data_IF_894475190026
#
_entry.id   IF_894475190026
#
_cell.length_a   1.000
_cell.length_b   1.000
_cell.length_c   1.000
_cell.angle_alpha   90.00
_cell.angle_beta   90.00
_cell.angle_gamma   90.00
#
_symmetry.space_group_name_H-M   'P 1'
#
loop_
_entity.id
_entity.type
_entity.pdbx_description
1 polymer ?
#
# COMPACT_ATOMS: atom_id res chain seq x y z
N UNK A 1 28.15 -26.65 20.65
CA UNK A 1 26.80 -27.34 21.04
C UNK A 1 25.88 -27.08 19.88
N UNK A 2 26.19 -28.40 19.12
CA UNK A 2 25.05 -28.52 17.69
C UNK A 2 23.63 -28.06 17.80
N UNK A 3 23.15 -27.67 18.86
CA UNK A 3 21.96 -27.78 18.60
C UNK A 3 21.77 -25.97 19.05
N UNK A 4 22.72 -24.96 19.37
CA UNK A 4 23.34 -23.74 19.63
C UNK A 4 23.31 -23.37 17.83
N UNK A 5 24.66 -24.01 17.42
CA UNK A 5 24.94 -23.92 16.06
C UNK A 5 23.73 -23.92 15.16
N UNK A 6 22.60 -24.88 15.38
CA UNK A 6 21.33 -25.02 14.41
C UNK A 6 20.28 -23.79 14.67
N UNK A 7 20.40 -23.71 15.48
CA UNK A 7 19.39 -22.27 15.99
C UNK A 7 19.95 -21.31 15.81
N UNK A 8 21.53 -20.75 15.45
CA UNK A 8 21.31 -19.74 15.17
C UNK A 8 21.44 -19.66 13.44
N UNK A 9 22.12 -20.92 12.60
CA UNK A 9 21.91 -20.96 11.37
C UNK A 9 20.10 -20.65 10.95
N UNK A 10 19.29 -21.03 11.57
CA UNK A 10 17.70 -21.34 11.45
C UNK A 10 17.62 -19.62 11.16
N UNK A 11 17.91 -18.56 12.64
CA UNK A 11 18.02 -17.58 13.06
C UNK A 11 18.42 -16.56 11.28
N UNK A 12 19.63 -16.80 11.32
CA UNK A 12 20.23 -16.55 9.86
C UNK A 12 19.13 -16.52 8.65
N UNK A 13 18.50 -17.64 8.86
CA UNK A 13 18.10 -17.94 7.09
C UNK A 13 16.72 -17.54 6.86
N UNK A 14 16.02 -17.24 8.44
CA UNK A 14 15.25 -16.17 8.49
C UNK A 14 15.53 -14.77 8.55
N UNK A 15 16.30 -14.48 8.85
CA UNK A 15 16.64 -13.08 8.67
C UNK A 15 16.67 -12.66 6.38
N UNK A 16 17.51 -13.09 6.12
CA UNK A 16 17.83 -13.39 4.63
C UNK A 16 16.33 -13.37 3.50
N UNK A 17 15.59 -14.65 4.29
CA UNK A 17 13.91 -14.09 3.81
C UNK A 17 13.76 -12.60 3.91
N UNK A 18 13.18 -12.18 5.23
CA UNK A 18 13.07 -10.79 5.38
C UNK A 18 13.40 -10.18 4.65
N UNK A 19 14.83 -9.87 4.12
CA UNK A 19 15.37 -9.28 3.48
C UNK A 19 15.27 -9.17 1.58
N UNK A 20 15.07 -10.52 1.37
CA UNK A 20 15.05 -10.69 0.14
C UNK A 20 13.28 -10.34 0.04
N UNK A 21 12.23 -10.45 0.62
CA UNK A 21 10.70 -9.52 0.69
C UNK A 21 10.78 -8.00 0.54
N UNK A 22 12.03 -7.49 1.29
CA UNK A 22 12.16 -6.27 1.70
C UNK A 22 12.41 -5.56 0.29
N UNK A 23 13.61 -6.01 -0.12
CA UNK A 23 14.12 -5.58 -1.53
C UNK A 23 12.95 -6.15 -2.45
N UNK A 24 12.52 -7.40 -2.89
CA UNK A 24 11.52 -7.59 -3.94
C UNK A 24 10.73 -6.46 -4.12
N UNK A 25 9.75 -6.83 -2.66
CA UNK A 25 8.50 -5.69 -2.46
C UNK A 25 8.85 -4.49 -2.55
N UNK A 26 10.30 -3.87 -2.59
CA UNK A 26 10.30 -2.88 -2.42
C UNK A 26 10.74 -1.91 -4.12
N UNK A 27 11.08 -2.67 -4.86
CA UNK A 27 11.37 -2.27 -5.97
C UNK A 27 10.09 -2.93 -6.89
N UNK A 28 9.28 -3.81 -6.85
CA UNK A 28 7.80 -4.27 -7.43
C UNK A 28 6.96 -2.50 -6.99
N UNK A 29 7.39 -1.96 -5.76
CA UNK A 29 6.56 -0.73 -5.45
C UNK A 29 6.93 0.44 -6.88
N UNK A 30 8.23 0.18 -6.66
CA UNK A 30 8.48 1.15 -7.60
C UNK A 30 8.14 1.65 -9.11
N UNK A 31 7.52 0.37 -9.75
CA UNK A 31 6.57 0.37 -10.62
C UNK A 31 5.71 1.75 -10.77
N UNK A 32 5.81 2.86 -10.70
CA UNK A 32 4.75 4.22 -10.90
C UNK A 32 3.90 3.64 -11.84
N UNK A 33 2.70 3.27 -12.00
CA UNK A 33 1.89 2.75 -12.52
C UNK A 33 1.38 4.37 -13.56
N UNK A 34 0.78 5.35 -12.47
CA UNK A 34 0.62 6.73 -13.34
C UNK A 34 1.37 7.76 -13.80
N UNK A 35 2.54 7.32 -13.50
CA UNK A 35 3.68 8.10 -13.89
C UNK A 35 4.38 6.83 -15.97
N UNK A 36 4.07 5.89 -15.54
CA UNK A 36 4.72 5.22 -16.54
C UNK A 36 3.14 5.61 -17.25
N UNK A 37 1.59 5.47 -16.92
CA UNK A 37 0.37 6.18 -18.07
C UNK A 37 0.74 7.18 -18.42
N UNK A 38 1.09 7.88 -17.79
CA UNK A 38 1.13 9.67 -18.30
C UNK A 38 2.43 9.49 -19.01
N UNK A 39 3.16 8.83 -19.05
CA UNK A 39 4.35 8.73 -19.93
C UNK A 39 3.92 8.42 -21.92
N UNK A 40 3.27 7.72 -21.51
CA UNK A 40 2.48 6.57 -22.51
C UNK A 40 1.46 7.76 -23.37
N UNK A 41 0.73 8.78 -22.68
CA UNK A 41 0.11 10.09 -23.29
C UNK A 41 0.83 11.32 -23.64
N UNK A 42 2.46 11.09 -23.39
CA UNK A 42 3.20 12.21 -23.77
C UNK A 42 3.55 13.18 -22.27
N UNK A 43 3.33 12.73 -21.64
CA UNK A 43 3.62 13.81 -20.53
C UNK A 43 3.96 13.56 -19.05
N UNK A 44 4.53 14.17 -18.02
CA UNK A 44 4.55 13.79 -16.56
C UNK A 44 3.14 14.33 -16.05
N UNK A 45 3.05 12.72 -15.49
CA UNK A 45 1.67 13.36 -15.12
C UNK A 45 1.61 14.15 -13.81
N UNK A 46 3.15 14.31 -12.99
CA UNK A 46 3.58 15.03 -11.63
C UNK A 46 3.46 16.82 -11.93
N UNK A 47 3.84 17.36 -13.20
CA UNK A 47 3.37 18.41 -13.58
C UNK A 47 1.73 19.11 -13.26
N UNK A 48 0.97 18.43 -13.27
CA UNK A 48 -0.37 18.77 -13.63
C UNK A 48 -1.11 18.23 -12.36
N UNK A 49 -2.62 18.50 -12.39
CA UNK A 49 -3.16 18.88 -11.20
C UNK A 49 -2.79 18.56 -9.66
N UNK A 50 -3.51 17.81 -9.33
CA UNK A 50 -2.34 17.70 -7.72
C UNK A 50 -0.65 17.48 -7.89
N UNK A 51 -0.55 17.19 -9.02
CA UNK A 51 1.29 16.75 -8.82
C UNK A 51 1.73 15.44 -8.23
N UNK A 52 0.80 14.62 -8.01
CA UNK A 52 0.76 13.41 -7.56
C UNK A 52 0.43 12.23 -9.10
N UNK A 53 1.25 11.06 -8.68
CA UNK A 53 1.65 10.12 -9.80
C UNK A 53 0.31 8.66 -9.33
N UNK A 54 -0.44 9.13 -8.06
CA UNK A 54 -1.84 8.28 -7.97
C UNK A 54 -3.01 8.48 -8.88
N UNK A 55 -3.98 7.18 -9.10
CA UNK A 55 -4.83 7.13 -9.71
C UNK A 55 -6.02 8.43 -9.58
N UNK A 56 -6.07 9.07 -8.79
CA UNK A 56 -7.04 10.15 -7.95
C UNK A 56 -6.43 11.31 -9.01
N UNK A 57 -5.03 11.64 -9.24
CA UNK A 57 -4.86 12.45 -10.18
C UNK A 57 -4.57 12.52 -11.51
N UNK A 58 -4.58 10.89 -11.95
CA UNK A 58 -4.87 10.44 -13.35
C UNK A 58 -6.08 10.61 -13.78
N UNK A 59 -6.86 10.44 -12.45
CA UNK A 59 -8.37 10.60 -13.11
C UNK A 59 -9.01 11.89 -13.57
N UNK A 60 -8.40 13.08 -12.64
CA UNK A 60 -8.70 14.42 -12.88
C UNK A 60 -7.90 14.93 -14.25
N UNK A 61 -7.09 14.34 -14.39
CA UNK A 61 -6.29 14.69 -15.52
C UNK A 61 -6.20 14.32 -17.24
N UNK A 62 -6.62 12.58 -16.92
CA UNK A 62 -5.90 11.67 -18.22
C UNK A 62 -8.02 10.95 -18.39
N UNK A 63 -8.49 11.41 -17.46
CA UNK A 63 -10.19 10.00 -17.15
C UNK A 63 -10.00 8.85 -16.86
N UNK A 64 -11.19 8.31 -16.84
CA UNK A 64 -11.59 7.59 -16.29
C UNK A 64 -10.50 5.95 -16.84
N UNK A 65 -10.63 5.68 -18.13
CA UNK A 65 -9.93 4.83 -18.41
C UNK A 65 -8.52 4.93 -17.73
N UNK A 66 -7.97 5.75 -18.08
CA UNK A 66 -6.17 5.68 -17.88
C UNK A 66 -5.99 5.86 -16.14
N UNK A 67 -7.17 6.07 -15.69
CA UNK A 67 -7.18 6.15 -14.14
C UNK A 67 -7.18 4.89 -13.26
N UNK A 68 -8.23 3.72 -13.97
CA UNK A 68 -8.31 2.45 -14.19
C UNK A 68 -6.89 1.66 -14.11
N UNK A 69 -6.50 1.89 -15.39
CA UNK A 69 -5.39 1.10 -15.78
C UNK A 69 -4.16 1.86 -14.53
N UNK A 70 -3.88 3.04 -14.07
CA UNK A 70 -3.48 3.29 -13.07
C UNK A 70 -3.42 2.56 -12.09
N UNK A 71 -4.80 2.54 -11.70
CA UNK A 71 -5.19 1.64 -10.28
C UNK A 71 -5.03 0.16 -10.21
N UNK A 72 -5.37 -0.60 -11.23
CA UNK A 72 -4.72 -1.92 -11.16
C UNK A 72 -3.25 -2.35 -11.41
N UNK A 73 -2.86 -1.35 -11.54
CA UNK A 73 -0.61 -1.48 -11.71
C UNK A 73 -0.43 -1.11 -10.35
N UNK A 74 -1.13 -0.29 -9.36
CA UNK A 74 -0.56 0.39 -8.56
C UNK A 74 -1.35 -0.75 -7.33
N UNK A 75 -2.19 -1.66 -7.46
CA UNK A 75 -2.95 -2.42 -6.49
C UNK A 75 -2.21 -4.10 -7.20
N UNK A 76 -2.22 -4.14 -8.44
CA UNK A 76 -1.60 -5.96 -8.64
C UNK A 76 0.41 -5.52 -8.18
N UNK A 77 0.80 -4.44 -8.25
CA UNK A 77 2.69 -4.54 -7.69
C UNK A 77 2.30 -4.45 -6.21
N UNK A 78 1.35 -4.88 -5.17
CA UNK A 78 0.99 -5.49 -4.22
C UNK A 78 0.83 -6.08 -3.44
N UNK A 79 -0.37 -6.69 -4.18
CA UNK A 79 -1.38 -7.57 -4.03
C UNK A 79 -0.35 -9.11 -5.01
N UNK A 80 0.20 -9.17 -5.91
CA UNK A 80 1.06 -10.38 -6.48
C UNK A 80 2.66 -10.64 -5.49
N UNK A 81 3.13 -9.42 -5.09
CA UNK A 81 4.38 -9.98 -4.14
C UNK A 81 3.84 -10.88 -2.67
N UNK A 82 2.47 -10.21 -2.12
CA UNK A 82 2.08 -10.35 -1.37
C UNK A 82 1.44 -12.10 -1.23
N UNK A 83 0.77 -12.12 -2.30
CA UNK A 83 0.16 -13.57 -2.99
C UNK A 83 1.58 -14.78 -3.07
N UNK A 84 2.57 -14.28 -3.47
CA UNK A 84 3.40 -15.21 -4.22
C UNK A 84 3.91 -15.46 -2.65
N UNK A 85 4.28 -14.53 -1.56
CA UNK A 85 4.80 -15.08 -0.33
C UNK A 85 4.03 -16.02 0.39
N UNK A 86 2.44 -15.63 0.44
CA UNK A 86 1.88 -16.10 1.19
C UNK A 86 1.55 -17.80 0.51
N UNK A 87 2.11 -17.84 -1.25
CA UNK A 87 1.14 -19.18 -1.89
C UNK A 87 2.59 -20.24 -1.83
N UNK A 88 3.83 -19.29 -2.41
CA UNK A 88 4.61 -20.51 -2.55
C UNK A 88 5.78 -20.20 -1.23
N UNK A 89 6.50 -18.82 -0.91
CA UNK A 89 7.38 -19.06 0.04
C UNK A 89 6.86 -19.52 1.42
N UNK A 90 5.98 -19.23 2.24
CA UNK A 90 5.81 -19.29 3.46
C UNK A 90 5.25 -21.16 3.59
N UNK A 91 4.76 -21.83 2.74
CA UNK A 91 4.68 -23.46 2.98
C UNK A 91 6.04 -24.19 2.47
N UNK A 92 6.95 -23.06 1.66
CA UNK A 92 8.79 -23.76 1.63
C UNK A 92 9.49 -23.49 2.71
N UNK A 93 8.75 -22.46 3.46
CA UNK A 93 10.07 -21.77 5.07
C UNK A 93 9.06 -21.99 5.84
N UNK A 94 8.57 -22.95 6.42
CA UNK A 94 7.80 -23.24 7.60
C UNK A 94 8.05 -22.63 9.13
N UNK A 95 9.57 -22.13 9.03
CA UNK A 95 10.00 -21.77 10.20
C UNK A 95 9.63 -20.16 10.44
N UNK A 96 9.24 -19.63 8.94
CA UNK A 96 8.49 -18.00 8.87
C UNK A 96 7.40 -17.22 9.70
N UNK A 97 7.65 -16.55 9.87
CA UNK A 97 6.26 -16.03 10.41
C UNK A 97 5.09 -15.62 9.53
N UNK A 98 4.22 -16.23 8.73
CA UNK A 98 3.86 -16.07 7.63
C UNK A 98 2.85 -14.99 7.33
N UNK A 99 2.07 -14.65 8.65
CA UNK A 99 1.59 -13.38 8.90
C UNK A 99 2.09 -12.62 8.54
N UNK A 100 3.28 -12.17 9.51
CA UNK A 100 4.12 -11.07 9.56
C UNK A 100 5.08 -10.62 8.05
N UNK A 101 5.84 -11.75 7.84
CA UNK A 101 6.45 -11.51 6.54
C UNK A 101 5.82 -11.35 5.01
N UNK A 102 4.23 -11.37 4.64
CA UNK A 102 3.06 -10.92 4.17
C UNK A 102 3.14 -9.64 4.69
N UNK A 103 2.46 -8.95 5.43
CA UNK A 103 2.81 -7.58 5.82
C UNK A 103 3.87 -6.84 5.85
N UNK A 104 5.31 -7.31 5.85
CA UNK A 104 6.20 -6.57 5.63
C UNK A 104 6.59 -6.54 3.68
N UNK A 105 5.85 -7.92 3.41
CA UNK A 105 6.19 -7.75 1.70
C UNK A 105 5.63 -6.01 1.28
N UNK A 106 4.34 -6.21 1.77
CA UNK A 106 3.28 -5.01 1.19
C UNK A 106 3.92 -3.73 1.81
N UNK A 107 4.05 -3.46 2.48
CA UNK A 107 4.61 -2.78 3.58
C UNK A 107 6.13 -2.08 2.63
N UNK A 108 7.13 -2.95 1.86
CA UNK A 108 7.72 -2.93 1.35
C UNK A 108 7.11 -2.25 0.20
N UNK A 109 6.25 -2.52 -0.60
CA UNK A 109 5.44 -2.50 -1.94
C UNK A 109 5.28 -0.98 -1.84
N UNK A 110 4.83 -0.61 -0.28
CA UNK A 110 3.87 0.66 -0.21
C UNK A 110 4.96 1.94 -0.12
N UNK A 111 6.39 1.58 0.58
CA UNK A 111 7.53 2.16 0.32
C UNK A 111 8.08 2.47 -0.93
N UNK A 112 8.02 1.19 -1.60
CA UNK A 112 8.52 1.79 -3.02
C UNK A 112 7.77 2.78 -4.30
N UNK A 113 6.17 2.36 -3.79
CA UNK A 113 5.32 3.48 -4.34
C UNK A 113 5.23 4.75 -3.96
N UNK A 114 5.68 4.84 -2.71
CA UNK A 114 5.64 6.30 -2.09
C UNK A 114 6.74 7.10 -2.23
N UNK A 115 7.87 6.41 -2.36
CA UNK A 115 9.74 7.26 -2.55
C UNK A 115 10.01 6.01 -3.08
N UNK A 116 10.18 6.26 -4.56
CA UNK A 116 10.64 5.00 -5.84
C UNK A 116 12.15 5.98 -6.36
N UNK A 117 13.05 4.76 -6.30
CA UNK A 117 13.94 5.45 -6.76
C UNK A 117 14.37 6.13 -7.89
N UNK A 118 14.02 5.24 -8.59
CA UNK A 118 13.63 5.55 -10.03
C UNK A 118 13.44 7.02 -10.74
N UNK A 119 12.30 7.39 -9.80
CA UNK A 119 11.74 8.76 -9.81
C UNK A 119 12.12 9.44 -8.34
N UNK A 120 13.28 9.60 -8.29
CA UNK A 120 14.01 10.63 -7.10
C UNK A 120 13.49 10.75 -5.94
N UNK A 121 12.89 9.32 -5.37
CA UNK A 121 11.39 9.68 -4.06
C UNK A 121 10.52 10.11 -4.23
N UNK A 122 10.00 10.49 -5.46
CA UNK A 122 8.52 10.97 -5.73
C UNK A 122 7.65 10.45 -6.31
N UNK A 123 7.40 9.42 -5.19
CA UNK A 123 5.74 8.76 -5.77
C UNK A 123 4.63 9.40 -5.39
N UNK A 124 3.68 8.20 -5.02
CA UNK A 124 2.16 8.14 -4.64
C UNK A 124 1.97 8.40 -3.26
N UNK A 125 0.87 7.74 -2.94
CA UNK A 125 0.64 8.00 -1.44
C UNK A 125 0.59 6.45 -1.17
N UNK A 126 -0.18 5.21 -1.62
CA UNK A 126 0.10 3.93 -0.97
C UNK A 126 -1.38 3.66 -0.98
N UNK A 127 -2.19 4.35 -1.05
CA UNK A 127 -3.39 3.90 -0.78
C UNK A 127 -4.11 2.58 -1.59
N UNK A 128 -4.18 2.69 -2.72
CA UNK A 128 -4.48 1.62 -3.64
C UNK A 128 -3.58 0.36 -3.19
N UNK A 129 -2.08 0.52 -3.41
CA UNK A 129 -0.86 -0.16 -2.73
C UNK A 129 -1.69 -1.12 -1.63
N UNK A 130 -1.86 -0.51 -0.10
CA UNK A 130 -1.64 -0.65 1.26
C UNK A 130 -3.12 -1.82 0.97
N UNK A 131 -4.46 -0.83 0.35
CA UNK A 131 -5.75 -2.29 -0.09
C UNK A 131 -5.43 -2.91 -0.65
N UNK A 132 -4.69 -3.13 -1.37
CA UNK A 132 -4.46 -4.70 -2.14
C UNK A 132 -3.61 -5.52 -1.57
N UNK A 133 -2.73 -5.27 -0.86
CA UNK A 133 -1.93 -5.50 -0.21
C UNK A 133 -2.49 -6.49 1.52
N UNK A 134 -3.51 -5.69 1.80
CA UNK A 134 -4.79 -6.09 2.92
C UNK A 134 -5.53 -6.86 2.42
N UNK A 135 -5.94 -6.62 1.21
CA UNK A 135 -6.69 -7.94 0.80
C UNK A 135 -5.96 -9.12 0.33
N UNK A 136 -4.33 -9.18 -0.18
CA UNK A 136 -3.91 -10.41 -0.43
C UNK A 136 -3.33 -11.46 0.89
N UNK A 137 -3.37 -9.79 2.24
CA UNK A 137 -2.78 -10.73 3.52
C UNK A 137 -4.32 -11.77 4.14
N UNK A 138 -5.27 -10.41 4.46
CA UNK A 138 -6.60 -10.73 4.77
C UNK A 138 -8.15 -10.28 4.12
N UNK A 139 -8.56 -10.97 3.11
CA UNK A 139 -9.65 -10.70 2.27
C UNK A 139 -10.32 -9.79 3.17
N UNK A 140 -10.48 -10.11 4.62
CA UNK A 140 -11.55 -9.31 5.56
C UNK A 140 -11.04 -8.01 5.62
N UNK A 141 -9.97 -7.69 5.89
CA UNK A 141 -9.17 -6.45 6.30
C UNK A 141 -9.61 -5.61 4.79
N UNK A 142 -8.84 -6.40 3.78
CA UNK A 142 -9.10 -5.61 2.54
C UNK A 142 -10.58 -5.20 1.79
N UNK A 143 -11.88 -5.98 2.34
CA UNK A 143 -12.92 -5.52 1.92
C UNK A 143 -13.72 -4.58 3.07
N UNK A 144 -12.70 -4.55 4.05
CA UNK A 144 -13.33 -3.61 5.26
C UNK A 144 -12.78 -1.85 4.44
N UNK A 145 -10.99 -2.28 3.80
CA UNK A 145 -10.51 -0.97 3.85
C UNK A 145 -11.45 -0.42 2.42
N UNK A 146 -12.21 -0.85 1.52
CA UNK A 146 -12.61 -1.36 -0.03
C UNK A 146 -14.36 -0.38 0.79
N UNK A 147 -14.90 -1.09 1.82
CA UNK A 147 -15.82 -0.24 2.27
C UNK A 147 -15.78 0.60 2.92
N UNK A 148 -14.46 1.14 3.77
CA UNK A 148 -14.76 2.41 4.48
C UNK A 148 -14.15 3.24 3.01
N UNK A 149 -13.49 3.24 2.52
CA UNK A 149 -13.00 3.65 1.09
C UNK A 149 -14.21 4.70 0.08
N UNK A 150 -15.48 3.41 -0.19
CA UNK A 150 -16.50 4.02 -0.85
C UNK A 150 -17.49 4.50 -0.39
N UNK A 151 -17.72 3.99 0.88
CA UNK A 151 -18.93 5.26 2.06
C UNK A 151 -18.01 5.80 2.21
N UNK A 152 -17.24 6.32 2.81
CA UNK A 152 -16.77 7.88 3.31
C UNK A 152 -16.84 9.08 2.22
N UNK A 153 -16.13 7.95 0.59
CA UNK A 153 -15.95 8.99 -0.67
C UNK A 153 -17.68 9.54 -1.10
N UNK A 154 -18.66 8.32 -0.98
CA UNK A 154 -20.06 8.39 -1.29
C UNK A 154 -20.58 9.73 -0.44
N UNK A 155 -20.43 9.34 0.90
CA UNK A 155 -21.00 10.72 1.99
C UNK A 155 -20.15 11.92 1.64
N UNK A 156 -19.22 11.82 1.63
CA UNK A 156 -18.62 13.13 1.69
C UNK A 156 -17.73 13.71 0.22
N UNK A 157 -17.81 13.30 -0.61
CA UNK A 157 -16.55 13.22 -2.00
C UNK A 157 -15.31 13.61 -1.67
N UNK A 158 -14.91 13.29 -0.44
CA UNK A 158 -13.57 13.74 -0.06
C UNK A 158 -12.84 12.27 -0.32
N UNK A 159 -11.88 11.93 -1.21
CA UNK A 159 -11.28 10.61 -1.45
C UNK A 159 -9.90 10.88 -0.36
N UNK A 160 -9.59 11.86 -0.21
CA UNK A 160 -8.53 12.12 0.66
C UNK A 160 -8.39 11.75 2.42
N UNK A 161 -10.00 12.05 2.89
CA UNK A 161 -10.66 11.77 3.80
C UNK A 161 -10.88 10.27 4.01
N UNK A 162 -11.51 10.07 2.96
CA UNK A 162 -11.78 8.27 2.97
C UNK A 162 -10.39 7.67 2.99
N UNK A 163 -9.11 7.89 2.25
CA UNK A 163 -7.90 7.27 1.99
C UNK A 163 -7.49 7.34 3.84
N UNK A 164 -7.44 8.55 4.51
CA UNK A 164 -7.01 8.75 5.85
C UNK A 164 -8.04 7.69 6.70
N UNK A 165 -9.09 7.48 6.88
CA UNK A 165 -10.42 6.90 7.78
C UNK A 165 -9.65 5.33 7.26
N UNK A 166 -9.49 4.74 6.04
CA UNK A 166 -8.84 3.56 5.66
C UNK A 166 -8.04 3.04 6.57
N UNK A 167 -6.70 3.99 6.18
CA UNK A 167 -5.46 3.73 6.60
C UNK A 167 -5.51 3.27 8.56
N UNK A 168 -6.54 3.94 9.13
CA UNK A 168 -6.86 4.45 10.60
C UNK A 168 -7.33 3.00 10.52
N UNK A 169 -8.45 2.80 9.99
CA UNK A 169 -9.53 1.47 10.08
C UNK A 169 -8.42 0.00 10.23
N UNK A 170 -7.07 0.04 9.35
CA UNK A 170 -6.62 -1.35 9.16
C UNK A 170 -6.06 -1.76 10.72
N UNK A 171 -5.54 -0.61 11.15
CA UNK A 171 -4.87 -0.81 12.73
C UNK A 171 -6.41 -1.10 13.94
N UNK A 172 -7.42 -0.56 13.68
CA UNK A 172 -8.50 -1.28 14.45
C UNK A 172 -8.94 -2.64 14.02
N UNK A 173 -9.05 -3.24 13.01
CA UNK A 173 -9.24 -4.54 12.24
C UNK A 173 -8.19 -5.77 12.01
N UNK A 174 -7.28 -5.11 12.41
CA UNK A 174 -6.02 -6.25 13.30
C UNK A 174 -5.98 -6.76 14.44
N UNK A 175 -6.94 -6.00 14.84
CA UNK A 175 -6.81 -6.19 16.51
C UNK A 175 -8.34 -6.98 16.53
N UNK A 176 -9.29 -7.04 15.84
CA UNK A 176 -10.12 -7.56 15.60
C UNK A 176 -10.18 -8.79 15.27
N UNK A 177 -9.23 -8.99 13.52
CA UNK A 177 -9.43 -10.46 13.29
C UNK A 177 -8.49 -10.72 13.56
N UNK A 178 -6.93 -10.67 14.57
CA UNK A 178 -5.73 -11.12 14.75
C UNK A 178 -5.28 -10.87 16.38
N UNK A 179 -6.53 -10.75 16.87
CA UNK A 179 -6.76 -10.61 18.33
C UNK A 179 -4.93 -11.39 18.73
N UNK A 180 -4.24 -10.60 19.95
CA UNK A 180 -3.48 -10.97 20.65
C UNK A 180 -1.85 -10.92 19.34
N UNK A 181 -1.74 -10.61 18.17
CA UNK A 181 -0.71 -10.57 16.90
C UNK A 181 -0.53 -9.47 17.30
N UNK A 182 0.79 -8.72 17.88
CA UNK A 182 0.84 -7.74 18.18
C UNK A 182 2.12 -7.01 17.66
N UNK A 183 2.84 -8.18 16.88
CA UNK A 183 3.81 -7.83 15.74
C UNK A 183 2.85 -7.13 14.59
N UNK A 184 1.85 -7.79 14.22
CA UNK A 184 1.14 -7.34 13.08
C UNK A 184 0.52 -6.12 13.33
N UNK A 185 -0.03 -5.83 14.43
CA UNK A 185 -0.28 -4.48 15.24
C UNK A 185 0.40 -3.50 15.21
N UNK A 186 1.83 -3.50 15.24
CA UNK A 186 2.93 -2.81 15.12
C UNK A 186 3.17 -2.81 13.57
N UNK A 187 2.95 -3.55 12.79
CA UNK A 187 2.80 -3.18 11.11
C UNK A 187 1.97 -2.22 10.71
N UNK A 188 0.51 -2.79 11.39
CA UNK A 188 -0.70 -1.75 10.68
C UNK A 188 -0.38 -0.25 11.21
N UNK A 189 0.26 -0.12 12.63
CA UNK A 189 0.67 1.03 12.67
C UNK A 189 1.56 1.91 11.80
N UNK A 190 2.60 1.30 11.43
CA UNK A 190 3.68 1.67 10.39
C UNK A 190 2.59 2.19 8.51
N UNK A 191 1.76 1.25 8.80
CA UNK A 191 0.92 1.57 7.34
C UNK A 191 0.19 2.34 7.39
N UNK A 192 -0.48 2.87 8.37
CA UNK A 192 -1.39 3.96 8.66
C UNK A 192 -0.54 5.07 9.04
N UNK A 193 0.67 5.33 10.02
CA UNK A 193 1.64 6.11 10.23
C UNK A 193 1.72 7.21 8.49
N UNK A 194 2.60 5.68 8.02
CA UNK A 194 3.28 6.64 6.07
C UNK A 194 2.35 6.83 5.61
N UNK A 195 0.74 6.56 5.19
CA UNK A 195 -0.47 6.72 4.79
C UNK A 195 -0.61 8.58 5.16
N UNK A 196 -0.87 8.14 6.46
CA UNK A 196 -1.42 9.43 7.11
C UNK A 196 0.00 10.59 6.84
N UNK A 197 1.03 10.43 7.05
CA UNK A 197 1.99 11.55 6.62
C UNK A 197 1.74 11.62 5.36
N UNK A 198 1.66 10.98 4.51
CA UNK A 198 1.81 11.50 2.82
C UNK A 198 0.39 12.03 3.20
N UNK A 199 -0.45 12.19 3.20
CA UNK A 199 -1.79 12.77 3.44
C UNK A 199 -1.65 14.41 3.97
N UNK A 200 -0.48 14.68 4.55
CA UNK A 200 -0.48 16.11 5.34
C UNK A 200 -0.83 17.19 4.90
N UNK A 201 -0.59 17.00 3.51
CA UNK A 201 -1.07 18.39 2.55
C UNK A 201 -2.32 18.37 2.52
N UNK A 202 -2.95 17.38 2.45
CA UNK A 202 -4.78 17.35 1.95
C UNK A 202 -5.40 17.68 3.89
N UNK A 203 -4.67 16.64 4.71
CA UNK A 203 -5.10 17.68 5.77
C UNK A 203 -5.62 18.54 6.34
N UNK A 204 -4.16 19.49 5.61
CA UNK A 204 -4.26 20.95 5.93
C UNK A 204 -5.45 21.32 5.03
N UNK A 205 -5.90 21.30 3.33
CA UNK A 205 -6.87 21.36 2.94
C UNK A 205 -8.09 20.87 3.54
N UNK A 206 -7.97 19.94 4.13
CA UNK A 206 -9.54 19.38 4.72
C UNK A 206 -9.65 20.51 6.26
N UNK A 207 -8.94 20.46 6.70
CA UNK A 207 -9.26 21.65 8.05
C UNK A 207 -9.20 22.97 7.33
N UNK A 208 -9.03 23.18 6.33
CA UNK A 208 -9.05 24.79 5.78
C UNK A 208 -10.53 25.05 5.09
N UNK A 209 -11.24 23.77 4.15
CA UNK A 209 -12.07 23.63 3.84
C UNK A 209 -11.77 24.03 2.04
N UNK A 210 -10.37 23.70 1.91
CA UNK A 210 -10.04 23.95 0.87
C UNK A 210 -9.67 22.58 -0.31
N UNK A 211 -10.00 21.39 0.42
CA UNK A 211 -9.70 20.32 0.00
C UNK A 211 -10.56 20.05 -1.57
N UNK A 212 -9.91 18.93 -2.86
CA UNK A 212 -10.86 18.93 -3.61
C UNK A 212 -11.67 18.37 -3.90
N UNK A 213 -13.09 18.43 -4.13
CA UNK A 213 -13.86 17.61 -4.36
C UNK A 213 -13.87 16.39 -5.56
N UNK A 214 -14.09 14.92 -5.39
CA UNK A 214 -14.06 14.08 -5.98
C UNK A 214 -14.79 14.08 -7.75
N UNK A 215 -14.35 14.05 -8.74
CA UNK A 215 -14.72 13.86 -9.63
C UNK A 215 -15.25 12.45 -10.35
N UNK A 216 -15.70 11.78 -8.85
CA UNK A 216 -16.59 10.52 -9.56
C UNK A 216 -18.04 10.67 -8.72
N UNK A 217 -18.76 10.60 -9.43
CA UNK A 217 -20.54 10.64 -9.58
C UNK A 217 -20.59 9.45 -9.45
N UNK A 218 -20.97 8.82 -8.21
CA UNK A 218 -21.04 7.54 -7.68
C UNK A 218 -22.60 7.96 -7.54
#
# INVERSE_FOLDING_TARGET
DPEMSRGLGDVYKRQVYYVLVIVAGYFCGCIESGYLVGKLCGMDIRDYGSGNSGTTNVLRVLGKTRALLTFLGDALKSFIPVLVVKFLLCPAVPTLNADLIQLVTGFAAVMGHDYPVFLKFKGGKGIATTAAAMMAFDWRIGLCCFIIFVVVTAATRYVSLASILLSAGIVVEVLIFHPGRWDLFAMCVLYAFFAIYRHRANIGRLLSGTESLSLIHI
#
